data_IF_756495309294
#
_entry.id   IF_756495309294
#
_cell.length_a   1.000
_cell.length_b   1.000
_cell.length_c   1.000
_cell.angle_alpha   90.00
_cell.angle_beta   90.00
_cell.angle_gamma   90.00
#
_symmetry.space_group_name_H-M   'P 1'
#
loop_
_entity.id
_entity.type
_entity.pdbx_description
1 polymer ?
#
# COMPACT_ATOMS: atom_id res chain seq x y z
N UNK A 22 30.52 -47.58 24.79
CA UNK A 22 30.01 -46.36 25.54
C UNK A 22 28.48 -46.46 25.55
N UNK A 23 27.80 -45.44 26.05
CA UNK A 23 26.35 -45.43 26.05
C UNK A 23 25.90 -44.05 26.46
N UNK A 24 25.44 -43.25 25.49
CA UNK A 24 24.92 -41.91 25.78
C UNK A 24 23.41 -42.12 25.84
N UNK A 25 22.76 -41.50 26.82
CA UNK A 25 21.32 -41.58 26.89
C UNK A 25 20.93 -40.41 25.99
N UNK A 26 20.17 -40.69 24.92
CA UNK A 26 19.67 -39.73 23.92
C UNK A 26 18.69 -38.71 24.43
N UNK A 27 18.99 -37.44 24.19
CA UNK A 27 18.14 -36.38 24.67
C UNK A 27 16.80 -36.27 24.00
N UNK A 28 15.92 -35.49 24.60
CA UNK A 28 14.59 -35.24 24.12
C UNK A 28 14.62 -34.30 22.96
N UNK A 29 13.44 -34.02 22.44
CA UNK A 29 13.36 -33.15 21.31
C UNK A 29 11.89 -32.91 21.06
N UNK A 30 11.61 -31.67 20.74
CA UNK A 30 10.27 -31.26 20.42
C UNK A 30 10.54 -30.41 19.22
N UNK A 31 10.24 -30.98 18.06
CA UNK A 31 10.46 -30.23 16.87
C UNK A 31 9.14 -29.71 16.54
N UNK A 32 8.98 -28.40 16.64
CA UNK A 32 7.71 -27.82 16.29
C UNK A 32 7.77 -27.47 14.84
N UNK A 33 6.84 -28.04 14.08
CA UNK A 33 6.80 -27.80 12.65
C UNK A 33 6.34 -26.40 12.28
N UNK A 34 6.51 -26.07 10.99
CA UNK A 34 6.14 -24.76 10.49
C UNK A 34 5.04 -24.75 9.43
N UNK A 35 3.95 -24.09 9.76
CA UNK A 35 2.85 -23.99 8.83
C UNK A 35 3.30 -23.00 7.82
N UNK A 36 3.04 -23.31 6.58
CA UNK A 36 3.41 -22.41 5.53
C UNK A 36 2.32 -22.54 4.52
N UNK A 37 1.52 -21.49 4.39
CA UNK A 37 0.39 -21.48 3.47
C UNK A 37 0.68 -20.63 2.25
N UNK A 38 -0.31 -20.51 1.37
CA UNK A 38 -0.18 -19.70 0.17
C UNK A 38 -1.53 -19.24 -0.24
N UNK A 39 -1.53 -18.10 -0.89
CA UNK A 39 -2.78 -17.53 -1.23
C UNK A 39 -2.71 -16.88 -2.58
N UNK A 40 -3.86 -16.85 -3.27
CA UNK A 40 -4.02 -16.25 -4.62
C UNK A 40 -5.36 -15.74 -4.93
N UNK A 41 -5.36 -14.79 -5.83
CA UNK A 41 -6.63 -14.29 -6.24
C UNK A 41 -6.58 -13.40 -7.44
N UNK A 42 -7.50 -13.80 -8.30
CA UNK A 42 -7.69 -13.18 -9.57
C UNK A 42 -8.65 -11.99 -9.51
N UNK A 43 -8.10 -10.79 -9.38
CA UNK A 43 -8.88 -9.56 -9.32
C UNK A 43 -8.96 -8.95 -10.68
N UNK A 44 -10.09 -8.36 -10.88
CA UNK A 44 -10.39 -7.76 -12.13
C UNK A 44 -10.67 -6.34 -11.92
N UNK A 45 -9.62 -5.66 -12.11
CA UNK A 45 -9.59 -4.28 -11.87
C UNK A 45 -9.86 -3.41 -13.09
N UNK A 46 -10.41 -2.22 -12.85
CA UNK A 46 -10.68 -1.29 -13.91
C UNK A 46 -10.17 0.10 -13.62
N UNK A 47 -9.60 0.67 -14.64
CA UNK A 47 -8.99 1.99 -14.55
C UNK A 47 -9.65 2.86 -15.55
N UNK A 48 -9.54 4.17 -15.34
CA UNK A 48 -10.07 5.12 -16.29
C UNK A 48 -8.86 5.90 -16.77
N UNK A 49 -9.00 6.46 -17.95
CA UNK A 49 -7.93 7.25 -18.46
C UNK A 49 -8.15 8.63 -17.87
N UNK A 50 -7.70 8.84 -16.64
CA UNK A 50 -7.89 10.15 -16.05
C UNK A 50 -7.02 11.08 -16.85
N UNK A 51 -7.65 12.08 -17.43
CA UNK A 51 -7.01 13.05 -18.30
C UNK A 51 -5.92 13.64 -17.53
N UNK A 52 -4.69 13.67 -18.10
CA UNK A 52 -3.50 14.16 -17.39
C UNK A 52 -3.78 15.35 -16.57
N UNK A 53 -4.32 14.86 -15.51
CA UNK A 53 -4.92 15.60 -14.50
C UNK A 53 -4.39 16.90 -14.15
N UNK A 54 -5.22 17.77 -14.71
CA UNK A 54 -5.16 19.17 -14.54
C UNK A 54 -4.87 19.19 -13.03
N UNK A 55 -3.73 19.75 -12.62
CA UNK A 55 -3.40 19.73 -11.22
C UNK A 55 -4.37 20.42 -10.31
N UNK A 56 -4.73 19.73 -9.24
CA UNK A 56 -5.67 20.31 -8.31
C UNK A 56 -4.90 20.99 -7.20
N UNK A 57 -5.27 22.25 -6.79
CA UNK A 57 -4.56 22.92 -5.70
C UNK A 57 -4.90 22.13 -4.43
N UNK A 58 -4.26 22.50 -3.33
CA UNK A 58 -4.41 21.83 -2.05
C UNK A 58 -5.75 21.22 -1.66
N UNK A 59 -5.72 19.88 -1.66
CA UNK A 59 -6.87 19.07 -1.34
C UNK A 59 -7.48 19.48 -0.02
N UNK A 60 -6.68 20.14 0.81
CA UNK A 60 -7.15 20.60 2.11
C UNK A 60 -7.04 22.05 2.30
N UNK A 61 -7.97 22.51 3.12
CA UNK A 61 -8.02 23.89 3.49
C UNK A 61 -6.88 24.08 4.47
N UNK A 62 -6.01 23.06 4.70
CA UNK A 62 -4.88 23.18 5.64
C UNK A 62 -3.57 23.42 4.94
N UNK A 63 -3.39 22.85 3.76
CA UNK A 63 -2.16 23.07 3.03
C UNK A 63 -2.44 23.99 1.84
N UNK A 64 -3.69 24.41 1.76
CA UNK A 64 -4.23 25.30 0.75
C UNK A 64 -3.39 25.75 -0.45
N UNK A 65 -2.15 26.15 -0.21
CA UNK A 65 -1.25 26.62 -1.29
C UNK A 65 -0.27 25.53 -1.82
N UNK A 66 -0.80 24.49 -2.41
CA UNK A 66 0.06 23.42 -2.86
C UNK A 66 -0.69 22.69 -3.94
N UNK A 67 -0.02 21.87 -4.74
CA UNK A 67 -0.74 21.19 -5.78
C UNK A 67 -0.28 19.82 -6.15
N UNK A 68 -1.15 19.16 -6.87
CA UNK A 68 -0.91 17.82 -7.27
C UNK A 68 -0.97 17.57 -8.77
N UNK A 69 0.17 17.35 -9.42
CA UNK A 69 0.17 17.04 -10.86
C UNK A 69 -0.32 15.63 -10.86
N UNK A 70 -1.38 15.38 -11.58
CA UNK A 70 -1.96 14.06 -11.60
C UNK A 70 -1.79 13.15 -12.83
N UNK A 71 -1.68 11.85 -12.57
CA UNK A 71 -1.52 10.83 -13.60
C UNK A 71 -2.71 9.91 -13.46
N UNK A 72 -2.87 8.98 -14.37
CA UNK A 72 -4.00 8.05 -14.27
C UNK A 72 -3.46 6.78 -13.61
N UNK A 73 -2.14 6.70 -13.47
CA UNK A 73 -1.48 5.55 -12.88
C UNK A 73 -2.24 5.04 -11.68
N UNK A 74 -3.05 4.01 -11.89
CA UNK A 74 -3.84 3.43 -10.82
C UNK A 74 -2.93 2.63 -9.94
N UNK A 75 -3.26 2.56 -8.67
CA UNK A 75 -2.42 1.84 -7.75
C UNK A 75 -2.92 0.45 -7.38
N UNK A 76 -2.08 -0.57 -7.59
CA UNK A 76 -2.44 -1.93 -7.20
C UNK A 76 -1.87 -2.06 -5.77
N UNK A 77 -2.74 -2.23 -4.76
CA UNK A 77 -2.44 -2.34 -3.33
C UNK A 77 -1.71 -3.59 -2.88
N UNK A 78 -0.60 -3.85 -3.52
CA UNK A 78 0.19 -5.03 -3.22
C UNK A 78 1.03 -4.68 -2.05
N UNK A 79 0.33 -4.49 -0.94
CA UNK A 79 0.89 -4.10 0.33
C UNK A 79 -0.22 -4.14 1.35
N UNK A 80 -1.46 -4.11 0.89
CA UNK A 80 -2.55 -4.19 1.84
C UNK A 80 -2.86 -5.65 1.80
N UNK A 81 -2.82 -6.27 2.97
CA UNK A 81 -3.06 -7.70 3.08
C UNK A 81 -4.24 -8.29 2.29
N UNK A 82 -5.40 -7.61 2.29
CA UNK A 82 -6.58 -8.11 1.58
C UNK A 82 -6.43 -8.33 0.10
N UNK A 83 -5.45 -7.72 -0.56
CA UNK A 83 -5.33 -7.98 -1.99
C UNK A 83 -5.04 -9.45 -2.14
N UNK A 84 -4.30 -10.00 -1.16
CA UNK A 84 -3.90 -11.40 -1.14
C UNK A 84 -4.87 -12.29 -0.46
N UNK A 85 -5.09 -12.12 0.83
CA UNK A 85 -6.09 -12.98 1.39
C UNK A 85 -7.20 -12.22 2.06
N UNK A 86 -8.33 -12.90 2.18
CA UNK A 86 -9.56 -12.37 2.77
C UNK A 86 -9.53 -12.45 4.27
N UNK A 87 -10.68 -12.16 4.84
CA UNK A 87 -10.86 -12.20 6.27
C UNK A 87 -10.39 -13.43 6.98
N UNK A 88 -11.14 -14.51 6.81
CA UNK A 88 -10.78 -15.77 7.44
C UNK A 88 -9.30 -16.04 7.30
N UNK A 89 -8.81 -16.41 6.13
CA UNK A 89 -7.40 -16.72 5.98
C UNK A 89 -6.50 -15.84 6.81
N UNK A 90 -6.74 -14.53 6.78
CA UNK A 90 -5.94 -13.64 7.61
C UNK A 90 -6.27 -14.03 9.02
N UNK A 91 -7.50 -13.79 9.40
CA UNK A 91 -8.03 -14.11 10.71
C UNK A 91 -7.39 -15.32 11.40
N UNK A 92 -7.26 -16.40 10.67
CA UNK A 92 -6.75 -17.65 11.22
C UNK A 92 -5.22 -17.84 11.33
N UNK A 93 -4.44 -16.81 11.06
CA UNK A 93 -2.99 -16.96 11.16
C UNK A 93 -2.50 -16.92 12.63
N UNK A 94 -1.69 -17.90 13.00
CA UNK A 94 -1.13 -18.04 14.35
C UNK A 94 -0.24 -16.87 14.68
N UNK A 95 0.08 -16.64 15.96
CA UNK A 95 0.95 -15.49 16.21
C UNK A 95 2.31 -15.75 15.58
N UNK A 96 3.01 -14.67 15.28
CA UNK A 96 4.31 -14.78 14.67
C UNK A 96 4.17 -15.04 13.19
N UNK A 97 2.93 -15.01 12.70
CA UNK A 97 2.71 -15.24 11.28
C UNK A 97 3.30 -14.12 10.48
N UNK A 98 4.18 -14.49 9.56
CA UNK A 98 4.81 -13.51 8.72
C UNK A 98 4.66 -13.84 7.25
N UNK A 99 4.42 -12.80 6.47
CA UNK A 99 4.31 -12.93 5.01
C UNK A 99 5.72 -13.11 4.50
N UNK A 100 5.96 -14.17 3.73
CA UNK A 100 7.31 -14.41 3.27
C UNK A 100 7.68 -13.64 2.02
N UNK A 101 6.83 -13.73 1.04
CA UNK A 101 7.06 -13.08 -0.20
C UNK A 101 5.66 -12.98 -0.71
N UNK A 102 5.42 -12.14 -1.68
CA UNK A 102 4.08 -12.01 -2.22
C UNK A 102 4.22 -11.37 -3.57
N UNK A 103 3.48 -11.87 -4.54
CA UNK A 103 3.61 -11.35 -5.88
C UNK A 103 2.33 -10.98 -6.59
N UNK A 104 2.51 -10.10 -7.58
CA UNK A 104 1.46 -9.60 -8.43
C UNK A 104 1.90 -9.64 -9.89
N UNK A 105 1.01 -10.07 -10.77
CA UNK A 105 1.36 -10.08 -12.18
C UNK A 105 0.10 -9.54 -12.76
N UNK A 106 0.22 -8.64 -13.72
CA UNK A 106 -0.98 -8.11 -14.30
C UNK A 106 -0.97 -8.17 -15.79
N UNK A 107 -2.13 -8.32 -16.41
CA UNK A 107 -2.21 -8.40 -17.85
C UNK A 107 -3.06 -7.32 -18.43
N UNK A 108 -2.52 -6.60 -19.41
CA UNK A 108 -3.31 -5.55 -20.00
C UNK A 108 -4.34 -6.31 -20.76
N UNK A 109 -5.42 -6.63 -20.11
CA UNK A 109 -6.44 -7.38 -20.75
C UNK A 109 -7.11 -6.62 -21.87
N UNK A 110 -7.01 -5.30 -21.82
CA UNK A 110 -7.56 -4.37 -22.83
C UNK A 110 -8.10 -3.06 -22.24
N UNK A 111 -8.44 -2.11 -23.09
CA UNK A 111 -9.02 -0.86 -22.64
C UNK A 111 -10.14 -0.56 -23.59
N UNK A 112 -11.04 0.31 -23.18
CA UNK A 112 -12.17 0.69 -24.01
C UNK A 112 -12.28 2.20 -24.03
N UNK A 113 -12.55 2.73 -25.21
CA UNK A 113 -12.64 4.15 -25.36
C UNK A 113 -14.03 4.44 -25.89
N UNK A 114 -14.62 5.54 -25.44
CA UNK A 114 -15.97 5.95 -25.85
C UNK A 114 -16.15 6.22 -27.36
N UNK A 115 -17.37 6.57 -27.74
CA UNK A 115 -17.66 6.89 -29.12
C UNK A 115 -18.59 8.08 -29.08
N UNK A 116 -18.10 9.27 -29.44
CA UNK A 116 -18.97 10.42 -29.37
C UNK A 116 -20.06 10.26 -30.39
N UNK A 117 -21.31 10.30 -29.94
CA UNK A 117 -22.46 10.21 -30.82
C UNK A 117 -23.02 11.63 -30.83
N UNK A 118 -22.84 11.84 -29.42
CA UNK A 118 -23.27 13.22 -29.26
C UNK A 118 -22.57 14.04 -30.29
N UNK A 119 -23.06 14.60 -31.37
CA UNK A 119 -21.92 15.23 -31.87
C UNK A 119 -21.50 16.15 -30.80
N UNK A 120 -22.35 17.01 -30.49
CA UNK A 120 -22.01 17.96 -29.53
C UNK A 120 -20.62 18.29 -29.51
N UNK A 121 -19.99 18.11 -28.42
CA UNK A 121 -19.00 18.90 -28.61
C UNK A 121 -17.77 18.72 -28.60
N UNK A 122 -17.12 17.92 -28.63
CA UNK A 122 -16.24 18.84 -29.38
C UNK A 122 -16.00 18.05 -30.43
N UNK A 123 -16.20 17.12 -29.72
CA UNK A 123 -15.58 16.05 -29.78
C UNK A 123 -15.84 15.01 -30.78
N UNK A 124 -15.80 15.49 -31.95
CA UNK A 124 -15.94 14.69 -33.11
C UNK A 124 -15.81 13.18 -32.81
N UNK A 125 -16.89 12.58 -33.28
CA UNK A 125 -17.20 11.14 -33.29
C UNK A 125 -16.19 10.39 -34.15
N UNK A 126 -15.66 9.26 -33.63
CA UNK A 126 -14.70 8.49 -34.43
C UNK A 126 -14.48 7.04 -34.11
N UNK A 127 -14.31 6.31 -35.18
CA UNK A 127 -14.09 4.91 -35.07
C UNK A 127 -12.58 4.73 -35.07
N UNK A 128 -11.84 5.80 -34.86
CA UNK A 128 -10.41 5.67 -34.89
C UNK A 128 -9.67 4.95 -33.73
N UNK A 129 -8.94 4.97 -33.02
CA UNK A 129 -8.64 4.84 -31.59
C UNK A 129 -7.11 4.81 -31.39
N UNK A 130 -6.63 5.65 -30.74
CA UNK A 130 -5.27 5.67 -30.36
C UNK A 130 -5.09 5.82 -28.87
N UNK A 131 -4.76 4.73 -28.20
CA UNK A 131 -4.58 4.77 -26.76
C UNK A 131 -3.24 4.09 -26.48
N UNK A 132 -2.70 4.28 -25.27
CA UNK A 132 -1.44 3.63 -24.88
C UNK A 132 -1.20 3.37 -23.39
N UNK A 133 -0.97 2.11 -23.02
CA UNK A 133 -0.75 1.67 -21.63
C UNK A 133 0.51 2.32 -21.11
N UNK A 134 0.58 2.38 -19.79
CA UNK A 134 1.75 2.89 -19.14
C UNK A 134 1.81 2.31 -17.77
N UNK A 135 2.92 1.67 -17.48
CA UNK A 135 3.09 1.08 -16.17
C UNK A 135 4.27 1.69 -15.50
N UNK A 136 4.41 1.47 -14.19
CA UNK A 136 5.51 2.00 -13.44
C UNK A 136 5.59 1.32 -12.12
N UNK A 137 6.80 1.20 -11.63
CA UNK A 137 7.03 0.56 -10.35
C UNK A 137 7.39 1.46 -9.20
N UNK A 138 8.67 1.45 -8.83
CA UNK A 138 9.18 2.21 -7.70
C UNK A 138 8.74 3.63 -7.40
N UNK A 139 8.43 4.34 -8.48
CA UNK A 139 8.06 5.76 -8.42
C UNK A 139 7.56 6.12 -7.05
N UNK A 140 6.41 5.55 -6.80
CA UNK A 140 5.69 5.73 -5.55
C UNK A 140 6.61 6.06 -4.42
N UNK A 141 7.05 4.96 -3.89
CA UNK A 141 7.85 4.93 -2.75
C UNK A 141 9.13 5.64 -3.02
N UNK A 142 9.80 5.20 -4.05
CA UNK A 142 11.08 5.72 -4.26
C UNK A 142 11.27 7.15 -4.75
N UNK A 143 10.54 7.56 -5.80
CA UNK A 143 10.66 8.92 -6.31
C UNK A 143 10.21 10.10 -5.41
N UNK A 144 9.47 11.03 -6.01
CA UNK A 144 8.94 12.30 -5.42
C UNK A 144 7.45 12.50 -5.70
N UNK A 145 6.59 11.72 -5.04
CA UNK A 145 5.16 11.82 -5.31
C UNK A 145 4.29 11.36 -4.17
N UNK A 146 3.02 11.13 -4.43
CA UNK A 146 2.12 10.73 -3.37
C UNK A 146 0.92 10.06 -3.97
N UNK A 147 0.49 8.96 -3.36
CA UNK A 147 -0.66 8.24 -3.89
C UNK A 147 -2.04 8.85 -3.79
N UNK A 148 -2.47 9.98 -3.33
CA UNK A 148 -3.62 10.80 -3.09
C UNK A 148 -4.72 10.56 -4.00
N UNK A 149 -5.49 9.71 -3.69
CA UNK A 149 -6.39 9.60 -4.63
C UNK A 149 -7.79 9.61 -4.11
N UNK A 150 -8.53 8.71 -4.73
CA UNK A 150 -9.94 8.86 -4.72
C UNK A 150 -10.07 10.28 -4.93
N UNK A 151 -11.12 10.63 -5.54
CA UNK A 151 -11.20 11.97 -5.99
C UNK A 151 -12.63 12.61 -5.93
N UNK A 152 -12.91 13.53 -6.88
CA UNK A 152 -14.24 14.26 -6.95
C UNK A 152 -14.34 15.12 -8.23
N UNK A 153 -14.96 14.52 -9.32
CA UNK A 153 -14.86 15.25 -10.58
C UNK A 153 -15.76 15.32 -11.80
N UNK A 154 -15.31 16.27 -12.61
CA UNK A 154 -15.85 16.76 -13.87
C UNK A 154 -16.88 16.10 -14.79
N UNK A 155 -17.51 17.00 -15.59
CA UNK A 155 -18.55 16.71 -16.59
C UNK A 155 -17.89 16.31 -17.91
N UNK A 156 -18.68 15.87 -18.92
CA UNK A 156 -18.06 15.40 -20.17
C UNK A 156 -16.85 16.16 -20.63
N UNK A 157 -15.93 15.25 -20.99
CA UNK A 157 -14.55 15.53 -21.27
C UNK A 157 -14.06 15.65 -19.84
N UNK A 158 -14.72 14.62 -19.12
CA UNK A 158 -14.68 14.23 -17.66
C UNK A 158 -13.72 13.19 -17.16
N UNK A 159 -12.50 13.23 -17.66
CA UNK A 159 -11.52 12.27 -17.25
C UNK A 159 -10.52 12.91 -16.34
N UNK A 160 -10.30 14.20 -16.49
CA UNK A 160 -9.44 14.91 -15.57
C UNK A 160 -10.32 14.86 -14.33
N UNK A 161 -9.74 14.90 -13.14
CA UNK A 161 -10.66 14.85 -12.03
C UNK A 161 -10.61 16.11 -11.19
N UNK A 162 -11.25 16.05 -9.99
CA UNK A 162 -11.32 17.20 -9.02
C UNK A 162 -11.94 16.84 -7.62
N UNK A 163 -11.36 16.56 -6.62
CA UNK A 163 -11.08 16.54 -5.21
C UNK A 163 -10.01 15.46 -4.94
N UNK A 164 -8.95 15.76 -4.40
CA UNK A 164 -7.75 14.90 -4.12
C UNK A 164 -8.09 13.63 -3.29
N UNK A 165 -7.97 13.84 -1.99
CA UNK A 165 -8.43 12.93 -0.93
C UNK A 165 -7.45 11.84 -0.47
N UNK A 166 -7.66 11.50 0.79
CA UNK A 166 -6.93 10.43 1.43
C UNK A 166 -7.28 9.15 0.62
N UNK A 167 -6.25 8.45 0.12
CA UNK A 167 -6.36 7.22 -0.66
C UNK A 167 -7.20 6.21 0.11
N UNK A 168 -8.08 5.50 -0.58
CA UNK A 168 -8.93 4.57 0.12
C UNK A 168 -8.58 3.10 -0.04
N UNK A 169 -8.35 2.45 1.09
CA UNK A 169 -8.02 1.03 1.13
C UNK A 169 -9.01 0.38 2.10
N UNK A 170 -9.12 0.99 3.26
CA UNK A 170 -10.05 0.56 4.28
C UNK A 170 -11.36 1.22 3.78
N UNK A 171 -12.42 1.21 4.61
CA UNK A 171 -13.69 1.83 4.18
C UNK A 171 -13.85 3.22 4.77
N UNK A 172 -14.46 4.11 4.02
CA UNK A 172 -14.59 5.47 4.47
C UNK A 172 -16.00 5.80 4.67
N UNK A 173 -16.27 6.77 5.51
CA UNK A 173 -17.65 7.09 5.77
C UNK A 173 -17.88 8.42 6.46
N UNK A 174 -18.93 9.13 6.02
CA UNK A 174 -19.35 10.38 6.61
C UNK A 174 -20.75 9.95 7.00
N UNK A 175 -20.77 8.91 7.84
CA UNK A 175 -21.98 8.23 8.34
C UNK A 175 -22.71 7.29 7.33
N UNK A 176 -22.47 7.52 6.05
CA UNK A 176 -23.07 6.70 5.00
C UNK A 176 -22.05 5.65 4.50
N UNK A 177 -20.81 6.07 4.37
CA UNK A 177 -19.85 5.08 3.98
C UNK A 177 -19.89 4.78 2.53
N UNK A 178 -18.67 4.53 2.08
CA UNK A 178 -18.30 4.15 0.72
C UNK A 178 -17.09 3.30 0.99
N UNK A 179 -16.90 2.32 0.12
CA UNK A 179 -15.75 1.46 0.23
C UNK A 179 -15.77 0.17 1.09
N UNK A 180 -14.55 -0.36 1.24
CA UNK A 180 -14.27 -1.59 1.95
C UNK A 180 -13.49 -2.45 0.97
N UNK A 181 -12.15 -2.37 0.94
CA UNK A 181 -11.35 -3.16 0.01
C UNK A 181 -11.76 -4.58 0.21
N UNK A 182 -11.62 -4.98 1.47
CA UNK A 182 -11.95 -6.31 1.96
C UNK A 182 -13.30 -6.76 1.37
N UNK A 183 -14.35 -6.08 1.78
CA UNK A 183 -15.71 -6.38 1.34
C UNK A 183 -15.94 -6.19 -0.17
N UNK A 184 -15.13 -5.34 -0.80
CA UNK A 184 -15.27 -5.10 -2.25
C UNK A 184 -14.96 -6.40 -2.95
N UNK A 185 -13.97 -7.09 -2.43
CA UNK A 185 -13.53 -8.35 -2.98
C UNK A 185 -14.32 -9.54 -2.47
N UNK A 186 -14.79 -9.44 -1.23
CA UNK A 186 -15.44 -10.58 -0.64
C UNK A 186 -16.88 -10.57 -0.22
N UNK A 187 -17.54 -9.44 -0.26
CA UNK A 187 -18.92 -9.42 0.16
C UNK A 187 -19.12 -9.28 1.66
N UNK A 188 -20.32 -9.56 2.15
CA UNK A 188 -20.51 -9.40 3.58
C UNK A 188 -20.56 -10.75 4.24
N UNK A 189 -21.09 -10.74 5.46
CA UNK A 189 -21.22 -11.89 6.32
C UNK A 189 -22.62 -12.42 6.07
N UNK A 190 -22.84 -13.73 6.20
CA UNK A 190 -24.17 -14.29 5.91
C UNK A 190 -25.32 -13.48 6.52
N UNK A 191 -25.02 -12.73 7.56
CA UNK A 191 -26.00 -11.91 8.23
C UNK A 191 -25.93 -10.41 7.95
N UNK A 192 -24.75 -9.86 7.70
CA UNK A 192 -24.64 -8.41 7.48
C UNK A 192 -25.58 -7.80 6.45
N UNK A 193 -26.36 -6.86 6.94
CA UNK A 193 -27.34 -6.17 6.14
C UNK A 193 -26.82 -5.33 5.00
N UNK A 194 -25.97 -4.36 5.34
CA UNK A 194 -25.39 -3.37 4.39
C UNK A 194 -24.98 -4.00 3.05
N UNK A 195 -24.85 -5.32 3.08
CA UNK A 195 -24.47 -6.10 1.95
C UNK A 195 -25.34 -7.34 1.99
N UNK A 196 -25.11 -8.24 1.03
CA UNK A 196 -25.86 -9.46 0.89
C UNK A 196 -27.14 -8.78 0.08
N UNK A 197 -28.02 -9.23 -0.93
CA UNK A 197 -29.30 -8.31 -1.11
C UNK A 197 -30.00 -7.91 -2.46
N UNK A 198 -29.70 -8.36 -3.57
CA UNK A 198 -30.26 -7.61 -4.62
C UNK A 198 -29.78 -6.25 -4.29
N UNK A 199 -28.63 -6.02 -4.67
CA UNK A 199 -28.27 -4.71 -4.65
C UNK A 199 -27.29 -4.20 -3.59
N UNK A 200 -26.71 -5.09 -2.79
CA UNK A 200 -25.77 -4.65 -1.75
C UNK A 200 -24.46 -5.39 -1.65
N UNK A 201 -23.37 -4.62 -1.45
CA UNK A 201 -21.99 -5.07 -1.32
C UNK A 201 -21.82 -6.59 -1.82
N UNK A 202 -21.37 -6.79 -3.07
CA UNK A 202 -21.23 -8.15 -3.63
C UNK A 202 -19.91 -8.89 -3.49
N UNK A 203 -19.94 -10.24 -3.44
CA UNK A 203 -18.76 -11.08 -3.28
C UNK A 203 -17.70 -10.92 -4.36
N UNK A 204 -17.95 -10.06 -5.34
CA UNK A 204 -17.02 -9.82 -6.44
C UNK A 204 -16.01 -10.87 -6.75
N UNK A 205 -14.87 -10.80 -6.05
CA UNK A 205 -13.79 -11.77 -6.28
C UNK A 205 -14.20 -13.18 -6.30
N UNK A 206 -14.87 -13.50 -5.29
CA UNK A 206 -15.33 -14.83 -5.14
C UNK A 206 -16.19 -15.25 -6.36
N UNK A 207 -16.61 -14.26 -7.20
CA UNK A 207 -17.51 -14.53 -8.40
C UNK A 207 -17.40 -13.45 -9.47
N UNK A 208 -16.20 -13.42 -9.85
CA UNK A 208 -15.56 -12.62 -10.86
C UNK A 208 -16.18 -11.33 -11.23
N UNK A 209 -15.65 -10.32 -10.69
CA UNK A 209 -16.29 -9.15 -10.97
C UNK A 209 -15.50 -8.00 -11.13
N UNK A 210 -15.80 -7.23 -12.00
CA UNK A 210 -14.93 -6.21 -12.03
C UNK A 210 -15.21 -5.29 -10.90
N UNK A 211 -14.15 -4.62 -10.52
CA UNK A 211 -14.18 -3.66 -9.47
C UNK A 211 -13.08 -2.69 -9.90
N UNK A 212 -13.11 -1.47 -9.38
CA UNK A 212 -12.13 -0.47 -9.77
C UNK A 212 -10.90 -0.46 -8.90
N UNK A 213 -9.85 0.19 -9.40
CA UNK A 213 -8.63 0.35 -8.60
C UNK A 213 -8.85 1.77 -8.13
N UNK A 214 -9.44 1.88 -6.94
CA UNK A 214 -9.78 3.16 -6.29
C UNK A 214 -8.42 3.59 -5.73
N UNK A 215 -7.58 4.11 -6.18
CA UNK A 215 -6.51 5.09 -5.99
C UNK A 215 -5.73 5.27 -7.30
N UNK A 216 -5.44 6.32 -7.70
CA UNK A 216 -4.53 6.78 -8.79
C UNK A 216 -3.37 7.56 -8.15
N UNK A 217 -2.33 7.88 -8.90
CA UNK A 217 -1.21 8.55 -8.25
C UNK A 217 -0.84 9.87 -8.82
N UNK A 218 -0.27 10.72 -7.97
CA UNK A 218 0.16 12.03 -8.41
C UNK A 218 1.28 12.65 -7.64
N UNK A 219 1.72 13.80 -8.10
CA UNK A 219 2.78 14.48 -7.43
C UNK A 219 2.35 15.75 -6.76
N UNK A 220 2.91 15.99 -5.58
CA UNK A 220 2.60 17.17 -4.80
C UNK A 220 3.74 18.18 -5.05
N UNK A 221 3.51 19.39 -4.58
CA UNK A 221 4.43 20.51 -4.62
C UNK A 221 3.61 21.72 -4.29
N UNK A 222 4.18 22.65 -3.51
CA UNK A 222 3.47 23.86 -3.13
C UNK A 222 3.96 25.12 -3.90
N UNK A 223 3.96 26.25 -3.20
CA UNK A 223 4.40 27.54 -3.72
C UNK A 223 4.99 28.44 -2.48
N UNK A 224 6.30 28.62 -2.65
CA UNK A 224 7.47 29.35 -1.97
C UNK A 224 8.20 28.71 -0.87
N UNK A 225 7.77 27.84 -0.19
CA UNK A 225 8.80 27.44 0.61
C UNK A 225 9.49 26.26 -0.04
N UNK A 226 10.22 26.66 -1.08
CA UNK A 226 11.03 25.78 -1.97
C UNK A 226 10.43 25.82 -3.39
N UNK A 227 11.32 25.87 -4.46
CA UNK A 227 10.76 25.92 -5.87
C UNK A 227 11.66 25.85 -7.15
N UNK A 228 11.15 25.14 -8.16
CA UNK A 228 11.84 24.93 -9.44
C UNK A 228 11.09 24.29 -10.61
N UNK A 229 9.87 23.80 -10.42
CA UNK A 229 9.15 23.22 -11.56
C UNK A 229 8.74 21.78 -11.39
N UNK A 230 7.96 21.23 -12.35
CA UNK A 230 7.53 19.82 -12.29
C UNK A 230 8.58 18.83 -12.80
N UNK A 231 9.11 17.94 -11.94
CA UNK A 231 10.12 16.99 -12.41
C UNK A 231 9.52 16.16 -13.52
N UNK A 232 10.29 15.22 -14.06
CA UNK A 232 9.77 14.43 -15.18
C UNK A 232 9.29 13.01 -14.97
N UNK A 233 8.00 12.83 -14.74
CA UNK A 233 7.50 11.51 -14.55
C UNK A 233 7.86 10.64 -15.73
N UNK A 234 7.56 11.15 -16.93
CA UNK A 234 7.80 10.44 -18.21
C UNK A 234 9.01 9.56 -18.23
N UNK A 235 10.05 9.91 -17.48
CA UNK A 235 11.26 9.11 -17.46
C UNK A 235 11.32 8.23 -16.25
N UNK A 236 10.16 7.80 -15.78
CA UNK A 236 10.09 6.93 -14.63
C UNK A 236 8.88 6.01 -14.73
N UNK A 237 8.39 5.79 -15.93
CA UNK A 237 7.25 4.91 -16.12
C UNK A 237 7.32 4.63 -17.58
N UNK A 238 6.99 3.42 -18.00
CA UNK A 238 7.07 3.13 -19.43
C UNK A 238 5.71 3.19 -20.01
N UNK A 239 5.69 3.41 -21.31
CA UNK A 239 4.47 3.56 -22.03
C UNK A 239 4.51 2.64 -23.22
N UNK A 240 3.44 1.90 -23.45
CA UNK A 240 3.39 0.99 -24.58
C UNK A 240 2.20 1.33 -25.48
N UNK A 241 2.18 0.86 -26.71
CA UNK A 241 1.06 1.16 -27.55
C UNK A 241 -0.09 0.22 -27.25
N UNK A 242 -0.46 0.11 -25.97
CA UNK A 242 -1.58 -0.72 -25.52
C UNK A 242 -1.87 -1.89 -26.42
N UNK A 243 -2.53 -1.64 -27.54
CA UNK A 243 -2.86 -2.66 -28.51
C UNK A 243 -1.72 -3.63 -28.73
N UNK A 244 -0.52 -3.13 -28.72
CA UNK A 244 0.64 -3.97 -28.88
C UNK A 244 0.78 -4.85 -27.67
N UNK A 245 0.85 -4.20 -26.52
CA UNK A 245 1.04 -4.87 -25.24
C UNK A 245 -0.16 -5.64 -24.72
N UNK A 246 -1.28 -5.41 -25.39
CA UNK A 246 -2.52 -6.01 -25.05
C UNK A 246 -2.47 -7.47 -24.72
N UNK A 247 -3.45 -7.91 -23.95
CA UNK A 247 -3.60 -9.26 -23.48
C UNK A 247 -2.30 -9.90 -23.09
N UNK A 248 -1.27 -9.09 -22.88
CA UNK A 248 -0.01 -9.59 -22.48
C UNK A 248 0.21 -9.01 -21.15
N UNK A 249 0.75 -9.79 -20.24
CA UNK A 249 1.01 -9.26 -18.92
C UNK A 249 2.19 -8.32 -18.88
N UNK A 250 2.01 -7.16 -18.29
CA UNK A 250 3.07 -6.19 -18.07
C UNK A 250 2.85 -6.28 -16.61
N UNK A 251 2.74 -6.71 -15.77
CA UNK A 251 3.44 -6.63 -14.48
C UNK A 251 3.84 -8.04 -14.02
N UNK A 252 4.53 -8.18 -13.29
CA UNK A 252 4.93 -9.26 -12.58
C UNK A 252 6.08 -9.12 -11.58
N UNK A 253 6.07 -8.04 -10.84
CA UNK A 253 7.13 -7.87 -9.88
C UNK A 253 6.63 -8.38 -8.53
N UNK A 254 7.58 -8.76 -7.70
CA UNK A 254 7.26 -9.27 -6.38
C UNK A 254 8.07 -8.67 -5.23
N UNK A 255 7.56 -8.81 -4.02
CA UNK A 255 8.21 -8.27 -2.86
C UNK A 255 8.28 -9.32 -1.79
N UNK A 256 9.45 -9.39 -1.20
CA UNK A 256 9.70 -10.32 -0.13
C UNK A 256 9.94 -9.32 0.99
N UNK A 257 8.89 -8.96 1.74
CA UNK A 257 9.00 -8.00 2.84
C UNK A 257 10.18 -8.21 3.73
N UNK A 258 10.86 -7.13 4.09
CA UNK A 258 12.03 -7.21 4.95
C UNK A 258 11.66 -7.68 6.36
N UNK A 259 10.43 -7.36 6.78
CA UNK A 259 9.90 -7.75 8.09
C UNK A 259 8.39 -7.67 7.96
N UNK A 260 7.77 -8.84 7.78
CA UNK A 260 6.33 -8.91 7.59
C UNK A 260 5.58 -9.69 8.63
N UNK A 261 5.95 -9.50 9.87
CA UNK A 261 5.29 -10.16 10.96
C UNK A 261 3.88 -9.62 10.84
N UNK A 262 2.93 -10.38 10.31
CA UNK A 262 1.56 -9.88 10.17
C UNK A 262 0.51 -10.28 11.19
N UNK A 263 0.94 -10.83 12.31
CA UNK A 263 0.03 -11.22 13.38
C UNK A 263 0.81 -10.96 14.63
N UNK A 264 0.12 -10.64 15.72
CA UNK A 264 0.82 -10.37 16.95
C UNK A 264 1.84 -11.50 17.19
N UNK A 265 3.08 -11.11 17.39
CA UNK A 265 4.29 -11.88 17.62
C UNK A 265 4.18 -12.88 18.72
N UNK A 266 5.28 -13.59 18.91
CA UNK A 266 5.35 -14.58 19.96
C UNK A 266 5.91 -13.99 21.22
N UNK A 267 5.26 -14.32 22.32
CA UNK A 267 5.69 -13.83 23.61
C UNK A 267 6.85 -14.63 24.16
N UNK A 268 7.88 -13.92 24.60
CA UNK A 268 9.02 -14.58 25.19
C UNK A 268 8.58 -14.78 26.62
N UNK A 269 8.90 -15.93 27.19
CA UNK A 269 8.46 -16.16 28.57
C UNK A 269 9.50 -15.84 29.61
N UNK A 270 9.00 -15.32 30.71
CA UNK A 270 9.77 -14.87 31.85
C UNK A 270 10.05 -15.94 32.97
N UNK A 271 10.67 -17.06 32.62
CA UNK A 271 10.92 -18.11 33.63
C UNK A 271 12.33 -18.68 33.68
N UNK A 272 13.31 -17.89 33.50
CA UNK A 272 14.67 -18.40 33.54
C UNK A 272 15.15 -18.40 34.96
N UNK A 273 16.16 -17.66 35.24
CA UNK A 273 16.56 -17.61 36.62
C UNK A 273 17.22 -16.33 37.01
N UNK A 274 18.34 -16.29 37.64
CA UNK A 274 18.58 -15.18 38.63
C UNK A 274 18.37 -14.03 37.80
N UNK A 275 18.31 -13.01 38.38
CA UNK A 275 17.58 -11.74 38.40
C UNK A 275 16.49 -11.74 37.33
N UNK A 276 16.70 -12.60 36.28
CA UNK A 276 15.78 -12.57 35.13
C UNK A 276 14.80 -13.46 35.79
N UNK A 277 13.92 -12.82 36.54
CA UNK A 277 12.88 -13.45 37.30
C UNK A 277 13.17 -13.84 38.71
N UNK A 278 14.37 -13.47 39.20
CA UNK A 278 14.66 -13.64 40.61
C UNK A 278 13.56 -12.67 41.02
N UNK A 279 13.41 -11.62 40.21
CA UNK A 279 12.44 -10.52 40.34
C UNK A 279 12.09 -9.92 38.99
N UNK A 280 11.07 -9.09 38.95
CA UNK A 280 10.77 -8.40 37.72
C UNK A 280 11.37 -7.00 37.95
N UNK A 281 12.70 -6.91 38.02
CA UNK A 281 13.34 -5.63 38.28
C UNK A 281 13.99 -4.86 37.12
N UNK A 282 15.28 -5.05 36.85
CA UNK A 282 15.99 -4.29 35.80
C UNK A 282 16.98 -4.97 34.83
N UNK A 283 17.46 -6.15 35.23
CA UNK A 283 18.41 -6.97 34.46
C UNK A 283 19.16 -6.32 33.31
N UNK A 284 19.76 -5.15 33.50
CA UNK A 284 20.48 -4.49 32.41
C UNK A 284 21.98 -4.81 32.33
N UNK A 285 22.58 -4.66 31.15
CA UNK A 285 24.00 -5.00 30.97
C UNK A 285 24.86 -4.27 29.91
N UNK A 286 26.16 -4.19 30.20
CA UNK A 286 27.17 -3.54 29.34
C UNK A 286 27.56 -4.51 28.26
N UNK A 287 27.01 -4.28 27.09
CA UNK A 287 27.20 -5.11 25.94
C UNK A 287 28.30 -4.63 25.00
N UNK A 288 28.30 -3.33 24.75
CA UNK A 288 29.27 -2.66 23.89
C UNK A 288 29.05 -2.77 22.39
N UNK A 289 27.81 -3.13 22.04
CA UNK A 289 27.25 -3.29 20.69
C UNK A 289 25.91 -2.59 20.63
N UNK A 290 25.66 -1.94 19.51
CA UNK A 290 24.43 -1.17 19.26
C UNK A 290 23.20 -2.11 19.34
N UNK A 291 22.11 -1.66 19.98
CA UNK A 291 20.95 -2.52 20.09
C UNK A 291 19.57 -1.89 20.01
N UNK A 292 19.51 -0.60 19.67
CA UNK A 292 18.24 0.13 19.58
C UNK A 292 17.96 0.74 18.24
N UNK A 293 16.69 0.79 17.93
CA UNK A 293 16.18 1.36 16.68
C UNK A 293 16.61 2.83 16.61
N UNK A 294 16.63 3.46 15.43
CA UNK A 294 17.12 4.85 15.30
C UNK A 294 16.16 5.86 14.63
N UNK A 295 16.54 7.14 14.52
CA UNK A 295 15.69 8.20 13.92
C UNK A 295 16.30 9.44 13.32
N UNK A 296 15.93 9.78 12.10
CA UNK A 296 16.42 10.99 11.44
C UNK A 296 15.33 12.01 11.51
N UNK A 297 15.67 13.25 11.82
CA UNK A 297 14.75 14.39 11.91
C UNK A 297 15.39 15.52 11.12
N UNK A 298 15.17 15.54 9.80
CA UNK A 298 15.73 16.57 8.92
C UNK A 298 15.15 17.94 9.22
N UNK A 299 16.02 18.87 9.58
CA UNK A 299 15.64 20.23 9.92
C UNK A 299 15.62 21.10 8.68
N UNK A 300 14.52 21.05 7.96
CA UNK A 300 14.41 21.84 6.77
C UNK A 300 14.09 23.26 7.29
N UNK A 301 14.91 24.22 6.86
CA UNK A 301 14.77 25.66 7.17
C UNK A 301 15.42 26.35 5.97
N UNK A 302 14.83 27.41 5.44
CA UNK A 302 15.46 28.05 4.27
C UNK A 302 15.06 29.48 4.01
N UNK A 303 15.83 30.11 3.13
CA UNK A 303 15.63 31.49 2.72
C UNK A 303 16.02 31.63 1.25
N UNK A 304 15.15 31.09 0.39
CA UNK A 304 15.33 31.02 -1.06
C UNK A 304 16.11 29.72 -1.32
N UNK A 305 15.40 28.58 -1.31
CA UNK A 305 16.01 27.26 -1.51
C UNK A 305 16.79 26.75 -0.27
N UNK A 306 16.70 25.73 0.43
CA UNK A 306 16.56 25.00 1.70
C UNK A 306 17.98 24.92 2.34
N UNK A 307 18.09 24.37 3.38
CA UNK A 307 19.22 24.32 4.31
C UNK A 307 18.74 23.30 5.36
N UNK A 308 19.36 22.12 5.42
CA UNK A 308 18.91 21.06 6.34
C UNK A 308 19.88 20.65 7.46
N UNK A 309 19.39 19.87 8.41
CA UNK A 309 20.23 19.44 9.53
C UNK A 309 19.62 18.20 10.05
N UNK A 310 20.41 17.17 10.29
CA UNK A 310 19.87 15.91 10.80
C UNK A 310 20.32 15.69 12.22
N UNK A 311 19.61 14.83 12.96
CA UNK A 311 19.97 14.52 14.35
C UNK A 311 19.54 13.09 14.71
N UNK A 312 20.43 12.10 14.65
CA UNK A 312 19.97 10.75 14.95
C UNK A 312 19.38 10.64 16.35
N UNK A 313 18.17 10.11 16.40
CA UNK A 313 17.45 9.90 17.64
C UNK A 313 17.33 8.40 17.74
N UNK A 314 17.68 7.83 18.88
CA UNK A 314 17.54 6.38 19.04
C UNK A 314 16.42 6.23 20.06
N UNK A 315 15.79 5.06 20.12
CA UNK A 315 14.69 4.83 21.04
C UNK A 315 14.44 3.35 21.38
N UNK A 316 13.42 3.06 22.24
CA UNK A 316 12.89 1.79 22.79
C UNK A 316 12.50 0.48 22.09
N UNK A 317 11.56 -0.23 22.70
CA UNK A 317 11.17 -1.51 22.17
C UNK A 317 9.83 -2.14 23.05
N UNK A 318 8.81 -3.46 23.01
CA UNK A 318 8.24 -4.81 22.96
C UNK A 318 6.72 -4.69 22.83
N UNK A 319 6.05 -3.62 23.07
CA UNK A 319 4.58 -3.54 23.05
C UNK A 319 4.10 -3.96 21.67
N UNK A 320 3.01 -4.48 21.18
CA UNK A 320 2.18 -5.21 20.41
C UNK A 320 2.18 -4.81 18.93
N UNK A 321 1.28 -5.31 18.12
CA UNK A 321 1.27 -4.89 16.73
C UNK A 321 -0.11 -4.61 16.25
N UNK A 322 -0.80 -4.84 16.68
CA UNK A 322 -2.10 -4.56 16.07
C UNK A 322 -3.20 -4.68 17.13
N UNK A 323 -4.21 -3.08 17.01
CA UNK A 323 -5.45 -3.80 17.28
C UNK A 323 -6.75 -3.16 16.87
N UNK A 324 -7.67 -4.04 16.48
CA UNK A 324 -9.04 -3.77 16.01
C UNK A 324 -9.49 -5.05 15.30
N UNK A 325 -9.28 -6.05 15.15
CA UNK A 325 -8.73 -7.20 14.42
C UNK A 325 -8.68 -6.86 12.94
N UNK A 326 -9.61 -6.00 12.54
CA UNK A 326 -9.68 -5.62 11.16
C UNK A 326 -8.48 -4.83 10.70
N UNK A 327 -7.36 -5.13 11.34
CA UNK A 327 -6.13 -4.48 10.96
C UNK A 327 -5.41 -5.34 9.97
N UNK A 328 -6.22 -6.01 9.18
CA UNK A 328 -5.71 -6.79 8.08
C UNK A 328 -5.56 -5.64 7.07
N UNK A 329 -6.49 -4.66 7.13
CA UNK A 329 -6.41 -3.51 6.22
C UNK A 329 -5.18 -2.67 6.71
N UNK A 330 -4.31 -3.28 7.51
CA UNK A 330 -3.10 -2.61 7.99
C UNK A 330 -1.99 -2.95 7.00
N UNK A 331 -0.97 -2.09 6.94
CA UNK A 331 0.17 -2.26 6.05
C UNK A 331 0.98 -3.53 6.21
N UNK A 332 1.75 -3.80 5.16
CA UNK A 332 2.59 -4.99 5.06
C UNK A 332 4.00 -4.89 5.55
N UNK A 333 4.90 -4.31 4.78
CA UNK A 333 6.25 -4.27 5.28
C UNK A 333 6.50 -3.27 6.37
N UNK A 334 6.76 -3.80 7.56
CA UNK A 334 7.00 -3.00 8.73
C UNK A 334 8.48 -2.93 9.13
N UNK A 335 9.37 -2.82 8.13
CA UNK A 335 10.80 -2.73 8.34
C UNK A 335 11.24 -1.61 9.26
N UNK A 336 10.60 -0.38 9.29
CA UNK A 336 11.00 0.73 10.17
C UNK A 336 10.56 0.73 11.64
N UNK A 337 9.73 -0.22 12.05
CA UNK A 337 9.37 -0.21 13.45
C UNK A 337 9.43 -1.52 14.24
N UNK A 338 9.29 -2.66 13.56
CA UNK A 338 9.39 -3.94 14.26
C UNK A 338 10.82 -4.48 14.41
N UNK A 339 11.62 -4.02 15.39
CA UNK A 339 12.99 -4.57 15.58
C UNK A 339 12.87 -5.94 16.24
N UNK A 340 13.33 -6.97 15.55
CA UNK A 340 13.21 -8.30 16.13
C UNK A 340 14.42 -8.46 17.00
N UNK A 341 14.19 -8.85 18.26
CA UNK A 341 15.25 -9.05 19.26
C UNK A 341 16.12 -7.82 19.47
N UNK A 342 17.04 -7.85 20.46
CA UNK A 342 17.92 -6.69 20.69
C UNK A 342 18.71 -5.91 19.54
N UNK A 343 18.37 -6.05 18.24
CA UNK A 343 19.10 -5.33 17.11
C UNK A 343 18.51 -4.26 16.11
N UNK A 344 18.62 -4.45 14.78
CA UNK A 344 18.19 -3.39 13.81
C UNK A 344 18.08 -3.58 12.26
N UNK A 345 17.66 -2.53 11.52
CA UNK A 345 17.51 -2.51 10.04
C UNK A 345 16.70 -1.30 9.49
N UNK A 346 16.29 -1.30 8.18
CA UNK A 346 15.50 -0.27 7.44
C UNK A 346 14.34 -0.78 6.46
N UNK A 347 13.70 -0.99 5.46
CA UNK A 347 13.32 -0.64 4.08
C UNK A 347 11.83 -0.91 3.85
N UNK A 348 11.47 0.00 2.58
CA UNK A 348 10.08 0.31 2.19
C UNK A 348 9.63 -0.69 1.08
N UNK A 349 8.35 -1.12 1.13
CA UNK A 349 7.75 -2.05 0.17
C UNK A 349 7.77 -1.29 -1.15
N UNK A 350 8.14 -1.89 -2.25
CA UNK A 350 8.14 -1.09 -3.47
C UNK A 350 6.73 -0.73 -3.79
N UNK A 351 6.46 0.09 -4.81
CA UNK A 351 5.07 0.38 -5.14
C UNK A 351 4.76 0.11 -6.61
N UNK A 352 3.53 -0.18 -7.00
CA UNK A 352 3.25 -0.45 -8.42
C UNK A 352 1.96 0.09 -9.09
N UNK A 353 2.13 0.69 -10.27
CA UNK A 353 1.03 1.30 -11.04
C UNK A 353 0.80 0.82 -12.50
N UNK A 354 -0.47 0.58 -12.87
CA UNK A 354 -0.87 0.11 -14.20
C UNK A 354 -1.88 1.11 -14.72
N UNK A 355 -1.96 1.39 -16.05
CA UNK A 355 -2.94 2.36 -16.71
C UNK A 355 -2.76 2.80 -18.20
N UNK A 356 -3.72 3.62 -18.74
CA UNK A 356 -3.68 4.12 -20.12
C UNK A 356 -3.74 5.68 -20.12
N UNK A 357 -2.79 6.33 -20.80
CA UNK A 357 -2.74 7.84 -20.91
C UNK A 357 -4.06 8.19 -21.55
N UNK A 358 -4.68 9.26 -21.11
CA UNK A 358 -5.96 9.52 -21.69
C UNK A 358 -6.12 9.91 -23.17
N UNK A 359 -7.02 9.17 -23.82
CA UNK A 359 -7.39 9.38 -25.19
C UNK A 359 -7.92 10.78 -25.38
N UNK A 360 -7.28 11.49 -26.27
CA UNK A 360 -7.62 12.85 -26.59
C UNK A 360 -8.81 12.97 -27.53
N UNK A 361 -9.72 13.91 -27.30
CA UNK A 361 -10.87 14.02 -28.20
C UNK A 361 -10.37 14.41 -29.58
N UNK A 362 -11.12 14.18 -30.67
CA UNK A 362 -10.63 14.60 -32.01
C UNK A 362 -10.76 16.11 -32.30
N UNK A 363 -10.95 16.89 -31.22
CA UNK A 363 -11.06 18.36 -31.25
C UNK A 363 -10.42 18.95 -32.49
N UNK A 364 -11.20 19.08 -33.53
CA UNK A 364 -10.72 19.59 -34.78
C UNK A 364 -10.10 20.97 -34.74
N UNK A 365 -9.86 21.46 -35.96
CA UNK A 365 -9.34 22.78 -36.27
C UNK A 365 -8.70 23.55 -35.13
N UNK A 366 -9.61 24.26 -34.47
CA UNK A 366 -9.39 25.21 -33.40
C UNK A 366 -8.95 24.63 -32.08
N UNK A 367 -8.46 24.03 -31.73
CA UNK A 367 -7.84 23.50 -30.55
C UNK A 367 -6.51 23.89 -30.67
N UNK A 368 -6.21 24.82 -29.95
CA UNK A 368 -4.87 25.02 -29.92
C UNK A 368 -4.59 24.97 -28.40
N UNK A 369 -5.57 24.85 -27.44
CA UNK A 369 -5.35 24.18 -26.07
C UNK A 369 -5.77 22.65 -26.12
N UNK A 370 -5.19 21.74 -25.33
CA UNK A 370 -5.65 20.32 -25.40
C UNK A 370 -6.26 19.89 -24.16
N UNK A 371 -7.46 19.99 -24.19
CA UNK A 371 -8.04 19.76 -23.02
C UNK A 371 -9.33 18.97 -23.14
N UNK A 372 -9.60 18.41 -24.31
CA UNK A 372 -10.82 17.63 -24.42
C UNK A 372 -10.46 16.15 -24.36
N UNK A 373 -11.08 15.44 -23.42
CA UNK A 373 -10.75 14.06 -23.18
C UNK A 373 -11.79 12.98 -23.25
N UNK A 374 -11.55 12.02 -24.13
CA UNK A 374 -12.44 10.89 -24.32
C UNK A 374 -12.36 9.88 -23.23
N UNK A 375 -13.54 9.62 -22.69
CA UNK A 375 -13.73 8.68 -21.61
C UNK A 375 -13.24 7.35 -22.12
N UNK A 376 -12.47 6.67 -21.30
CA UNK A 376 -11.93 5.37 -21.66
C UNK A 376 -11.58 4.64 -20.38
N UNK A 377 -11.89 3.34 -20.36
CA UNK A 377 -11.69 2.50 -19.20
C UNK A 377 -10.89 1.23 -19.54
N UNK A 378 -9.81 0.95 -18.79
CA UNK A 378 -8.98 -0.23 -18.99
C UNK A 378 -9.26 -1.37 -18.01
N UNK A 379 -9.46 -2.59 -18.53
CA UNK A 379 -9.70 -3.78 -17.71
C UNK A 379 -8.39 -4.53 -17.56
N UNK A 380 -7.75 -4.31 -16.43
CA UNK A 380 -6.48 -4.94 -16.14
C UNK A 380 -6.78 -6.16 -15.25
N UNK A 381 -6.21 -7.29 -15.65
CA UNK A 381 -6.38 -8.58 -14.98
C UNK A 381 -5.15 -8.81 -14.05
N UNK A 382 -5.40 -8.83 -12.76
CA UNK A 382 -4.34 -8.94 -11.76
C UNK A 382 -4.44 -10.16 -10.86
N UNK A 383 -3.36 -10.94 -10.73
CA UNK A 383 -3.40 -12.06 -9.78
C UNK A 383 -2.43 -11.82 -8.64
N UNK A 384 -2.93 -11.99 -7.43
CA UNK A 384 -2.10 -11.79 -6.29
C UNK A 384 -2.00 -13.03 -5.48
N UNK A 385 -0.83 -13.15 -4.86
CA UNK A 385 -0.47 -14.30 -4.09
C UNK A 385 0.53 -13.91 -3.04
N UNK A 386 0.72 -14.81 -2.07
CA UNK A 386 1.69 -14.64 -1.00
C UNK A 386 1.82 -15.96 -0.25
N UNK A 387 2.81 -16.00 0.62
CA UNK A 387 3.04 -17.19 1.38
C UNK A 387 2.56 -17.09 2.80
N UNK A 388 2.51 -16.56 3.66
CA UNK A 388 2.87 -16.29 5.05
C UNK A 388 2.83 -17.60 5.86
N UNK A 389 3.68 -17.70 6.90
CA UNK A 389 3.89 -18.99 7.57
C UNK A 389 4.31 -18.76 9.00
N UNK A 390 4.57 -19.83 9.75
CA UNK A 390 5.02 -19.72 11.15
C UNK A 390 5.09 -21.02 11.96
N UNK A 391 5.51 -20.89 13.21
CA UNK A 391 5.64 -22.01 14.13
C UNK A 391 4.74 -21.76 15.32
N UNK A 392 4.63 -22.73 16.22
CA UNK A 392 3.86 -22.58 17.45
C UNK A 392 4.59 -23.50 18.40
N UNK A 393 5.74 -23.04 18.95
CA UNK A 393 6.57 -23.81 19.87
C UNK A 393 6.33 -23.50 21.30
N UNK A 394 6.85 -24.34 22.16
CA UNK A 394 6.69 -24.08 23.56
C UNK A 394 7.80 -24.76 24.27
N UNK A 395 8.52 -24.00 25.07
CA UNK A 395 9.60 -24.61 25.75
C UNK A 395 9.47 -24.85 27.23
N UNK A 396 8.29 -24.53 27.75
CA UNK A 396 8.05 -24.77 29.14
C UNK A 396 6.89 -25.71 29.29
N UNK A 397 7.11 -26.79 30.03
CA UNK A 397 6.24 -27.92 30.37
C UNK A 397 4.81 -27.60 30.73
N UNK A 398 4.60 -26.49 31.40
CA UNK A 398 3.28 -26.15 31.83
C UNK A 398 2.91 -24.76 31.34
N UNK A 399 3.74 -24.18 30.49
CA UNK A 399 3.46 -22.85 30.02
C UNK A 399 2.25 -22.90 29.17
N UNK A 400 1.38 -21.95 29.34
CA UNK A 400 0.27 -21.99 28.45
C UNK A 400 0.83 -21.40 27.20
N UNK A 401 0.92 -20.66 26.62
CA UNK A 401 0.71 -20.09 25.29
C UNK A 401 1.78 -20.59 24.32
N UNK A 402 1.94 -20.58 22.97
CA UNK A 402 3.17 -20.45 22.27
C UNK A 402 4.16 -19.61 23.02
N UNK A 403 5.44 -19.92 22.89
CA UNK A 403 6.47 -19.19 23.60
C UNK A 403 7.91 -19.41 23.10
N UNK A 404 8.69 -18.34 23.13
CA UNK A 404 10.08 -18.38 22.73
C UNK A 404 11.08 -17.92 23.74
N UNK A 405 11.76 -16.79 23.45
CA UNK A 405 12.85 -16.26 24.30
C UNK A 405 13.28 -14.87 23.81
N UNK A 406 13.88 -14.03 24.71
CA UNK A 406 14.28 -12.70 24.26
C UNK A 406 15.21 -12.89 23.13
N UNK A 407 15.86 -14.07 23.10
CA UNK A 407 16.76 -14.42 22.02
C UNK A 407 16.19 -13.75 20.75
N UNK A 408 14.87 -13.72 20.60
CA UNK A 408 14.30 -13.02 19.47
C UNK A 408 13.18 -12.08 19.87
N UNK A 409 12.51 -12.01 20.67
CA UNK A 409 11.11 -11.83 21.09
C UNK A 409 10.39 -10.91 20.09
N UNK A 410 10.95 -9.86 19.68
CA UNK A 410 10.48 -8.95 18.63
C UNK A 410 10.40 -7.67 19.45
N UNK A 411 10.11 -6.51 18.86
CA UNK A 411 9.98 -5.28 19.65
C UNK A 411 9.49 -4.22 18.74
N UNK A 412 8.50 -3.44 19.15
CA UNK A 412 8.03 -2.40 18.27
C UNK A 412 8.59 -1.09 18.77
N UNK A 413 8.42 -0.05 17.99
CA UNK A 413 8.85 1.25 18.45
C UNK A 413 7.69 2.21 18.28
N UNK A 414 7.05 2.57 19.39
CA UNK A 414 5.87 3.46 19.37
C UNK A 414 6.07 4.95 19.24
N UNK A 415 5.03 5.60 18.70
CA UNK A 415 4.97 7.04 18.48
C UNK A 415 3.55 7.58 18.48
N UNK A 416 3.46 8.87 18.78
CA UNK A 416 2.23 9.64 18.86
C UNK A 416 1.41 9.57 17.60
N UNK A 417 2.04 9.87 16.46
CA UNK A 417 1.22 9.78 15.26
C UNK A 417 1.61 8.49 14.55
N UNK A 418 1.16 8.41 13.31
CA UNK A 418 1.41 7.32 12.40
C UNK A 418 2.92 6.99 12.30
N UNK A 419 3.24 5.72 12.05
CA UNK A 419 4.65 5.36 11.88
C UNK A 419 4.85 5.16 10.36
N UNK A 420 5.69 6.00 9.76
CA UNK A 420 5.98 5.96 8.31
C UNK A 420 4.51 5.87 7.57
N UNK A 421 3.53 7.05 7.56
CA UNK A 421 2.18 7.12 6.98
C UNK A 421 2.30 7.14 5.46
N UNK A 422 2.49 5.97 4.90
CA UNK A 422 2.55 5.91 3.47
C UNK A 422 1.15 6.16 2.93
N UNK A 423 1.12 7.41 2.60
CA UNK A 423 0.06 8.21 2.02
C UNK A 423 0.64 9.61 2.07
N UNK A 424 2.03 9.57 1.81
CA UNK A 424 2.69 10.88 1.75
C UNK A 424 4.20 10.64 1.64
N UNK A 425 4.90 11.07 0.87
CA UNK A 425 6.11 10.90 0.05
C UNK A 425 7.36 10.99 0.94
N UNK A 426 8.31 10.25 0.32
CA UNK A 426 9.38 9.61 0.93
C UNK A 426 10.39 10.61 1.31
N UNK A 427 11.39 10.07 1.65
CA UNK A 427 12.62 10.66 1.82
C UNK A 427 13.43 9.30 1.85
N UNK A 428 13.38 8.34 1.48
CA UNK A 428 13.27 6.92 1.09
C UNK A 428 12.33 6.18 2.04
N UNK A 429 12.43 6.38 3.27
CA UNK A 429 11.70 5.65 4.28
C UNK A 429 10.44 6.54 4.24
N UNK A 430 9.38 6.24 4.99
CA UNK A 430 8.23 7.14 4.97
C UNK A 430 8.24 8.13 6.12
N UNK A 431 8.06 9.43 5.86
CA UNK A 431 8.04 10.34 6.97
C UNK A 431 6.97 9.81 7.92
N UNK A 432 7.07 10.00 9.23
CA UNK A 432 6.00 9.55 10.14
C UNK A 432 5.15 10.84 10.56
N UNK A 433 4.14 11.28 9.76
CA UNK A 433 3.21 12.48 9.95
C UNK A 433 2.01 12.33 8.92
N UNK A 434 0.74 12.80 9.11
CA UNK A 434 -0.29 12.57 8.00
C UNK A 434 -0.78 13.65 6.95
N UNK A 435 -0.35 13.52 5.67
CA UNK A 435 -0.62 14.45 4.54
C UNK A 435 -1.98 14.68 3.92
N UNK A 436 -2.20 15.92 3.45
CA UNK A 436 -3.48 16.41 2.88
C UNK A 436 -4.69 16.26 3.85
#
# INVERSE_FOLDING_TARGET
MSLPGTGSGTSSGGGNTQGQDVYIIPRPFSNFGKKLSTYTKSHKFMIFGLANNVIGPTGTGTTAVNRLLTTCLAEIPWQKLPLYMNQSEFDLLPPGSRVVECNVKVIFRTNRIAFETSSTVTKQATLNQISNVQTAIGLNKLGWGINRAFTAFQSDQPMIPTATTAPKYEPVTGDTGYRGMIADYYGADSTNDTAFGNAGNYPHHQVSSFTFLQNYYCMYQQTNQGTGGWPCLAEHLQQFDSKTVNNQCLIDVTYKPKMGLIKSPLNYKIIGQPTVKGTISVGDNLVNMRGAVVTNPPEATQNVAESTHNLTRNFPADLFNIYSDIEKSQVLHKGPWGHENPQIQPSVHIGIQAVPALTTGALLINSSPLNSWTDSMGYIDVMSSCTVMEAQPTHFPFSTEANTNPGNTIYRINLTPNSLTSAFNGLYGNGATLGNV
#
